data_IF_621174643995
#
_entry.id   IF_621174643995
#
_cell.length_a   1.000
_cell.length_b   1.000
_cell.length_c   1.000
_cell.angle_alpha   90.00
_cell.angle_beta   90.00
_cell.angle_gamma   90.00
#
_symmetry.space_group_name_H-M   'P 1'
#
loop_
_entity.id
_entity.type
_entity.pdbx_description
1 polymer ?
#
# COMPACT_ATOMS: atom_id res chain seq x y z
N UNK A 1 -13.04 50.92 -27.74
CA UNK A 1 -11.65 50.56 -27.53
C UNK A 1 -11.75 50.58 -26.08
N UNK A 2 -11.91 49.51 -25.19
CA UNK A 2 -12.48 49.17 -23.64
C UNK A 2 -11.07 48.38 -23.59
N UNK A 3 -10.20 48.17 -22.50
CA UNK A 3 -9.59 47.71 -21.86
C UNK A 3 -10.00 46.55 -21.05
N UNK A 4 -10.11 45.19 -21.04
CA UNK A 4 -10.85 44.78 -20.27
C UNK A 4 -9.26 43.91 -20.07
N UNK A 5 -9.17 44.33 -18.55
CA UNK A 5 -7.96 43.38 -17.94
C UNK A 5 -8.40 43.27 -16.90
N UNK A 6 -8.48 41.55 -17.45
CA UNK A 6 -8.91 40.09 -16.58
C UNK A 6 -7.66 40.19 -15.86
N UNK A 7 -7.64 40.52 -14.59
CA UNK A 7 -6.29 39.66 -13.63
C UNK A 7 -6.78 38.25 -13.27
N UNK A 8 -5.74 37.59 -13.92
CA UNK A 8 -5.47 36.06 -14.19
C UNK A 8 -4.10 35.90 -12.65
N UNK A 9 -5.00 36.65 -11.58
CA UNK A 9 -4.03 35.45 -10.54
C UNK A 9 -5.12 34.19 -10.12
N UNK A 10 -4.21 33.17 -11.22
CA UNK A 10 -4.94 32.10 -10.73
C UNK A 10 -3.79 31.52 -10.06
N UNK A 11 -3.63 31.45 -8.65
CA UNK A 11 -3.03 30.42 -8.31
C UNK A 11 -3.19 29.07 -8.23
N UNK A 12 -1.98 28.34 -8.62
CA UNK A 12 -1.97 27.14 -9.02
C UNK A 12 -2.05 26.88 -7.30
N UNK A 13 -3.31 25.81 -6.94
CA UNK A 13 -3.43 25.48 -6.17
C UNK A 13 -2.48 23.79 -6.47
N UNK A 14 -1.24 23.87 -5.62
CA UNK A 14 -0.02 22.61 -6.13
C UNK A 14 -0.53 21.49 -5.56
N UNK A 15 -1.67 20.78 -6.05
CA UNK A 15 -2.69 19.66 -5.42
C UNK A 15 -1.30 18.17 -5.29
N UNK A 16 0.19 18.99 -4.42
CA UNK A 16 1.02 17.98 -4.09
C UNK A 16 0.33 17.52 -2.67
N UNK A 17 0.30 15.60 -2.56
CA UNK A 17 0.43 16.00 -1.23
C UNK A 17 1.21 16.39 -0.22
N UNK A 18 0.80 16.67 0.93
CA UNK A 18 1.90 17.62 2.20
C UNK A 18 2.40 16.25 2.21
N UNK A 19 3.69 15.93 2.57
CA UNK A 19 4.52 15.13 3.24
C UNK A 19 5.04 14.99 4.42
N UNK A 20 4.93 16.26 5.13
CA UNK A 20 5.36 16.71 6.44
C UNK A 20 4.85 15.92 7.28
N UNK A 21 3.24 15.16 7.08
CA UNK A 21 2.70 14.46 7.96
C UNK A 21 3.14 13.10 8.32
N UNK A 22 4.10 12.57 7.29
CA UNK A 22 5.06 10.91 7.33
C UNK A 22 5.92 11.54 8.16
N UNK A 23 6.49 12.68 8.01
CA UNK A 23 8.02 12.49 9.34
C UNK A 23 7.84 12.78 10.83
N UNK A 24 6.41 12.96 10.95
CA UNK A 24 6.04 13.55 12.30
C UNK A 24 5.06 12.67 12.85
N UNK A 25 4.22 11.99 12.07
CA UNK A 25 3.33 11.02 12.45
C UNK A 25 3.47 10.06 13.98
N UNK A 26 2.67 10.33 14.34
CA UNK A 26 2.86 9.83 16.16
C UNK A 26 2.62 8.21 15.86
N UNK A 27 3.55 7.22 15.76
CA UNK A 27 2.78 5.71 15.67
C UNK A 27 1.78 5.07 16.80
N UNK A 28 1.65 5.52 17.74
CA UNK A 28 0.75 5.20 18.93
C UNK A 28 -0.32 5.30 18.47
N UNK A 29 -0.75 6.26 17.24
CA UNK A 29 -1.98 6.31 16.91
C UNK A 29 -2.68 5.24 15.89
N UNK A 30 -1.76 4.60 15.57
CA UNK A 30 -1.80 3.33 14.84
C UNK A 30 -3.33 2.35 15.66
N UNK A 31 -4.05 2.06 14.87
CA UNK A 31 -4.51 0.67 15.59
C UNK A 31 -3.93 -0.53 15.39
N UNK A 32 -4.30 -1.22 16.89
CA UNK A 32 -3.61 -2.28 17.42
C UNK A 32 -4.50 -3.53 16.11
N UNK A 33 -3.61 -4.35 15.75
CA UNK A 33 -4.08 -5.45 14.76
C UNK A 33 -3.22 -6.61 14.88
N UNK A 34 -3.68 -7.87 15.07
CA UNK A 34 -3.34 -8.52 15.38
C UNK A 34 -2.83 -9.44 13.82
N UNK A 35 -1.53 -9.84 13.55
CA UNK A 35 -1.22 -9.83 12.23
C UNK A 35 -1.10 -11.80 12.10
N UNK A 36 -1.77 -12.29 11.02
CA UNK A 36 -1.65 -13.36 11.40
C UNK A 36 -0.92 -13.93 9.89
N UNK A 37 0.50 -14.79 10.43
CA UNK A 37 1.40 -15.41 8.86
C UNK A 37 0.56 -16.42 9.15
N UNK A 38 0.26 -16.51 7.38
CA UNK A 38 -0.40 -18.26 7.25
C UNK A 38 1.00 -18.62 5.71
N UNK A 39 1.79 -19.12 6.86
CA UNK A 39 3.23 -19.58 6.27
C UNK A 39 3.39 -20.97 6.86
N UNK A 40 2.49 -21.72 7.08
CA UNK A 40 2.58 -22.93 7.71
C UNK A 40 3.67 -24.01 6.85
N UNK A 41 4.22 -24.78 7.30
CA UNK A 41 4.96 -25.75 5.97
C UNK A 41 4.37 -27.11 6.10
N UNK A 42 4.69 -27.61 4.92
CA UNK A 42 3.83 -28.85 4.68
C UNK A 42 4.08 -29.80 5.73
N UNK A 43 3.07 -30.88 5.90
CA UNK A 43 2.82 -31.52 6.31
C UNK A 43 3.38 -33.26 5.41
N UNK A 44 3.59 -33.94 6.44
CA UNK A 44 4.48 -35.12 5.85
C UNK A 44 3.52 -36.04 4.94
N UNK A 45 2.28 -35.73 5.06
CA UNK A 45 1.73 -36.39 4.12
C UNK A 45 1.52 -35.70 3.00
N UNK A 46 1.33 -34.02 3.01
CA UNK A 46 1.21 -33.36 1.98
C UNK A 46 2.28 -33.62 0.93
N UNK A 47 3.64 -33.97 1.51
CA UNK A 47 4.92 -33.96 0.90
C UNK A 47 5.04 -35.69 0.18
N UNK A 48 5.23 -36.50 0.98
CA UNK A 48 4.54 -38.30 0.12
C UNK A 48 3.47 -38.13 -0.93
N UNK A 49 2.34 -37.18 -0.86
CA UNK A 49 1.12 -37.25 -1.68
C UNK A 49 2.17 -36.97 -3.56
N UNK A 50 2.36 -35.55 -2.99
CA UNK A 50 3.11 -34.31 -3.83
C UNK A 50 4.37 -35.59 -4.62
N UNK A 51 5.28 -36.12 -3.84
CA UNK A 51 6.45 -37.17 -4.44
C UNK A 51 5.84 -38.28 -5.18
N UNK A 52 4.16 -38.59 -5.04
CA UNK A 52 3.91 -39.85 -5.87
C UNK A 52 3.27 -39.33 -7.03
N UNK A 53 2.77 -38.45 -6.86
CA UNK A 53 2.06 -37.58 -8.16
C UNK A 53 3.69 -36.95 -9.12
N UNK A 54 4.38 -36.64 -8.96
CA UNK A 54 5.61 -36.67 -9.50
C UNK A 54 6.13 -37.49 -10.14
N UNK A 55 5.98 -38.52 -9.56
CA UNK A 55 6.33 -39.85 -10.65
C UNK A 55 5.23 -40.54 -11.69
N UNK A 56 4.02 -40.41 -11.47
CA UNK A 56 3.24 -40.52 -12.11
C UNK A 56 3.04 -39.92 -13.69
N UNK A 57 3.38 -38.48 -13.53
CA UNK A 57 3.36 -37.78 -15.01
C UNK A 57 4.54 -38.32 -16.20
#
# INVERSE_FOLDING_TARGET
MGVFSLSLSGSIMSDKPDFAEIETFDKTKLKKTETREKNPLPTKETIEQEKQSESTA
#
